data_IF_117513409797
#
_entry.id   IF_117513409797
#
_cell.length_a   1.000
_cell.length_b   1.000
_cell.length_c   1.000
_cell.angle_alpha   90.00
_cell.angle_beta   90.00
_cell.angle_gamma   90.00
#
_symmetry.space_group_name_H-M   'P 1'
#
loop_
_entity.id
_entity.type
_entity.pdbx_description
1 polymer ?
#
# COMPACT_ATOMS: atom_id res chain seq x y z
N UNK A 1 -14.29 -5.79 -45.80
CA UNK A 1 -14.50 -5.05 -44.65
C UNK A 1 -13.87 -5.44 -43.83
N UNK A 2 -12.38 -4.56 -43.01
CA UNK A 2 -12.01 -4.47 -42.21
C UNK A 2 -13.16 -4.89 -41.27
N UNK A 3 -12.32 -5.59 -40.44
CA UNK A 3 -12.97 -6.03 -38.39
C UNK A 3 -12.76 -5.06 -37.84
N UNK A 4 -13.01 -4.06 -37.48
CA UNK A 4 -13.00 -2.63 -36.64
C UNK A 4 -13.14 -3.87 -35.06
N UNK A 5 -11.78 -3.62 -34.25
CA UNK A 5 -11.52 -4.90 -33.41
C UNK A 5 -11.88 -3.54 -32.78
N UNK A 6 -13.20 -3.41 -31.65
CA UNK A 6 -14.11 -2.96 -30.41
C UNK A 6 -12.61 -3.02 -29.48
N UNK A 7 -11.58 -2.03 -29.33
CA UNK A 7 -10.66 -1.91 -28.04
C UNK A 7 -11.56 -1.68 -26.59
N UNK A 8 -11.46 -3.10 -26.15
CA UNK A 8 -12.43 -2.73 -24.85
C UNK A 8 -10.98 -2.29 -23.96
N UNK A 9 -11.76 -1.35 -23.56
CA UNK A 9 -11.02 -0.12 -22.53
C UNK A 9 -10.10 -1.10 -21.75
N UNK A 10 -8.43 -1.51 -21.49
CA UNK A 10 -7.86 -2.06 -20.61
C UNK A 10 -7.89 -0.96 -19.42
N UNK A 11 -8.30 -1.72 -18.20
CA UNK A 11 -8.12 -0.57 -16.97
C UNK A 11 -7.10 -1.19 -16.20
N UNK A 12 -5.68 -0.75 -16.32
CA UNK A 12 -4.58 -0.59 -15.42
C UNK A 12 -4.78 0.29 -13.74
N UNK A 13 -4.87 -0.64 -13.17
CA UNK A 13 -4.19 0.00 -11.73
C UNK A 13 -2.97 -0.40 -11.29
N UNK A 14 -1.70 0.65 -11.89
CA UNK A 14 -0.28 0.73 -11.39
C UNK A 14 -0.36 0.93 -9.97
N UNK A 15 0.31 0.55 -8.95
CA UNK A 15 0.81 1.34 -8.16
C UNK A 15 2.10 1.61 -8.38
N UNK A 16 2.10 3.42 -8.57
CA UNK A 16 3.26 3.59 -9.12
C UNK A 16 4.52 4.20 -8.16
N UNK A 17 4.37 3.92 -6.88
CA UNK A 17 5.76 3.88 -6.08
C UNK A 17 5.26 3.75 -4.83
N UNK A 18 5.48 2.25 -4.35
CA UNK A 18 5.87 1.41 -2.80
C UNK A 18 7.04 1.40 -2.07
N UNK A 19 5.97 2.44 -1.03
CA UNK A 19 7.97 2.86 -0.03
C UNK A 19 7.66 2.09 1.05
N UNK A 20 9.07 1.23 1.38
CA UNK A 20 9.00 0.73 2.87
C UNK A 20 9.55 1.97 3.66
N UNK A 21 8.81 2.00 4.60
CA UNK A 21 9.25 3.43 5.45
C UNK A 21 9.73 2.38 6.61
N UNK A 22 10.71 3.05 7.55
CA UNK A 22 11.24 2.71 8.95
C UNK A 22 10.86 4.09 9.20
N UNK A 23 9.57 4.15 10.80
CA UNK A 23 9.59 5.52 10.79
C UNK A 23 10.17 6.55 9.45
N UNK A 24 11.06 7.73 9.50
CA UNK A 24 10.96 8.71 8.55
C UNK A 24 11.84 8.41 7.55
N UNK A 25 12.56 7.36 7.43
CA UNK A 25 13.47 6.60 6.36
C UNK A 25 12.92 5.83 5.82
N UNK A 26 13.10 5.91 4.03
CA UNK A 26 12.47 4.66 2.95
C UNK A 26 14.29 3.95 3.17
N UNK A 27 13.53 2.43 3.50
CA UNK A 27 13.84 1.16 3.45
C UNK A 27 14.21 0.62 1.66
N UNK A 28 13.33 0.53 1.31
CA UNK A 28 13.03 -0.18 0.20
C UNK A 28 11.96 1.11 -0.93
N UNK A 29 11.92 0.84 -2.22
CA UNK A 29 11.79 2.14 -3.28
C UNK A 29 11.27 0.95 -4.91
N UNK A 30 9.71 1.01 -4.53
CA UNK A 30 9.52 0.22 -6.09
C UNK A 30 8.27 0.71 -6.90
N UNK A 31 7.93 0.46 -7.96
CA UNK A 31 7.28 0.38 -8.86
C UNK A 31 6.20 -0.94 -8.92
N UNK A 32 5.33 -1.34 -8.18
CA UNK A 32 4.11 -2.25 -8.34
C UNK A 32 3.00 -2.11 -9.14
N UNK A 33 3.08 -2.98 -10.20
CA UNK A 33 2.15 -2.95 -11.27
C UNK A 33 1.28 -4.15 -11.12
N UNK A 34 0.01 -3.68 -11.48
CA UNK A 34 -1.09 -4.79 -10.96
C UNK A 34 -1.67 -4.77 -12.32
N UNK A 35 -2.78 -5.48 -12.66
CA UNK A 35 -3.38 -5.58 -13.64
C UNK A 35 -5.25 -6.03 -13.16
N UNK A 36 -6.48 -5.42 -13.28
CA UNK A 36 -7.62 -5.75 -12.61
C UNK A 36 -8.29 -6.53 -14.03
N UNK A 37 -7.87 -6.33 -15.34
CA UNK A 37 -8.31 -7.12 -16.66
C UNK A 37 -7.74 -8.39 -16.89
N UNK A 38 -7.95 -9.34 -17.56
CA UNK A 38 -7.70 -10.23 -18.37
C UNK A 38 -6.46 -10.41 -18.94
N UNK A 39 -6.33 -8.98 -19.41
CA UNK A 39 -5.02 -8.76 -20.67
C UNK A 39 -3.82 -8.80 -19.07
N UNK A 40 -2.54 -9.94 -19.08
CA UNK A 40 -1.49 -9.78 -18.40
C UNK A 40 -0.11 -8.67 -18.73
N UNK A 41 0.33 -8.72 -17.77
CA UNK A 41 1.89 -7.50 -17.58
C UNK A 41 2.86 -8.00 -19.26
N UNK A 42 2.79 -9.42 -19.31
CA UNK A 42 3.16 -9.99 -20.62
C UNK A 42 2.64 -8.79 -21.93
N UNK A 43 1.06 -8.74 -22.36
CA UNK A 43 0.47 -8.24 -23.23
C UNK A 43 1.00 -6.37 -23.01
N UNK A 44 1.08 -5.98 -22.44
CA UNK A 44 1.00 -4.39 -21.96
C UNK A 44 2.73 -4.29 -22.52
N UNK A 45 3.76 -4.94 -22.02
CA UNK A 45 4.64 -4.18 -22.51
C UNK A 45 5.39 -5.11 -23.75
N UNK A 46 4.46 -6.20 -23.99
CA UNK A 46 4.72 -6.09 -25.82
C UNK A 46 4.25 -5.32 -26.52
N UNK A 47 3.27 -4.57 -25.89
CA UNK A 47 2.31 -3.60 -27.07
C UNK A 47 2.92 -2.04 -26.61
N UNK A 48 3.47 -2.09 -25.59
CA UNK A 48 3.77 -0.64 -24.87
C UNK A 48 5.31 -0.74 -24.93
N UNK A 49 6.45 -0.64 -25.66
CA UNK A 49 7.74 -0.74 -25.54
C UNK A 49 8.14 0.33 -24.94
N UNK A 50 7.57 0.97 -24.64
CA UNK A 50 8.60 2.80 -24.37
C UNK A 50 7.82 2.44 -22.92
N UNK A 51 7.09 1.82 -22.38
CA UNK A 51 7.02 1.49 -20.72
C UNK A 51 7.73 0.54 -20.08
N UNK A 52 8.18 -0.37 -21.16
CA UNK A 52 9.33 -1.63 -20.86
C UNK A 52 11.03 -0.63 -20.93
N UNK A 53 10.83 0.29 -21.98
CA UNK A 53 12.24 1.22 -22.05
C UNK A 53 12.00 1.47 -20.84
N UNK A 54 11.06 2.41 -20.40
CA UNK A 54 11.63 2.97 -19.14
C UNK A 54 11.17 2.74 -17.38
N UNK A 55 11.13 1.40 -17.78
CA UNK A 55 11.26 0.47 -16.70
C UNK A 55 12.50 -0.41 -16.54
N UNK A 56 12.96 0.04 -17.65
CA UNK A 56 14.65 -1.00 -17.86
C UNK A 56 13.98 -2.14 -17.72
N UNK A 57 13.20 -2.60 -18.65
CA UNK A 57 13.33 -4.01 -18.55
C UNK A 57 14.12 -4.55 -20.19
N UNK A 58 15.08 -5.30 -19.65
CA UNK A 58 15.95 -5.60 -20.74
C UNK A 58 15.49 -7.32 -21.43
N UNK A 59 16.46 -7.36 -21.94
CA UNK A 59 16.29 -9.13 -22.63
C UNK A 59 16.11 -10.20 -21.44
N UNK A 60 17.05 -10.02 -20.47
CA UNK A 60 17.52 -10.56 -19.48
C UNK A 60 16.17 -10.84 -18.34
N UNK A 61 15.06 -10.25 -18.41
CA UNK A 61 13.95 -9.94 -17.80
C UNK A 61 13.00 -11.10 -18.26
N UNK A 62 12.68 -11.72 -16.92
CA UNK A 62 11.91 -13.35 -17.57
C UNK A 62 10.92 -12.97 -16.35
N UNK A 63 9.50 -13.27 -16.95
CA UNK A 63 8.26 -13.25 -15.60
C UNK A 63 8.14 -14.24 -14.50
N UNK A 64 8.89 -15.60 -15.14
CA UNK A 64 9.13 -16.40 -13.99
C UNK A 64 10.34 -16.44 -12.78
N UNK A 65 10.81 -15.51 -13.57
CA UNK A 65 11.37 -15.16 -12.30
C UNK A 65 11.69 -13.79 -11.45
N UNK A 66 10.61 -13.00 -12.35
CA UNK A 66 10.17 -11.32 -11.62
C UNK A 66 9.78 -11.49 -10.29
N UNK A 67 10.03 -10.44 -9.57
CA UNK A 67 9.77 -9.95 -8.24
C UNK A 67 8.28 -9.96 -8.17
N UNK A 68 7.49 -10.78 -7.38
CA UNK A 68 6.04 -10.66 -7.32
C UNK A 68 5.79 -9.52 -6.57
N UNK A 69 5.05 -9.01 -6.77
CA UNK A 69 5.24 -7.47 -5.26
C UNK A 69 3.76 -8.88 -4.12
N UNK A 70 3.95 -7.82 -2.82
CA UNK A 70 3.24 -8.91 -2.02
C UNK A 70 1.80 -8.13 -2.08
N UNK A 71 1.02 -9.94 -2.12
CA UNK A 71 -0.49 -9.83 -1.63
C UNK A 71 -0.86 -9.09 -0.37
N UNK A 72 -0.24 -9.00 0.82
CA UNK A 72 -0.51 -8.55 2.24
C UNK A 72 -0.24 -6.83 1.73
N UNK A 73 0.07 -6.49 1.15
CA UNK A 73 0.11 -5.49 0.37
C UNK A 73 -1.27 -4.18 0.08
N UNK A 74 -1.31 -5.29 -1.46
CA UNK A 74 -3.23 -4.96 -1.25
C UNK A 74 -4.08 -5.64 -0.61
N UNK A 75 -3.89 -6.55 0.14
CA UNK A 75 -5.10 -6.48 1.21
C UNK A 75 -5.57 -5.40 2.05
N UNK A 76 -3.81 -4.91 2.43
CA UNK A 76 -4.14 -3.78 3.15
C UNK A 76 -4.80 -2.67 2.80
N UNK A 77 -4.26 -2.30 0.96
CA UNK A 77 -4.40 -0.99 0.14
C UNK A 77 -6.02 -0.61 0.02
N UNK A 78 -5.95 -2.27 -0.53
CA UNK A 78 -7.32 -2.53 -1.44
C UNK A 78 -8.65 -3.33 -0.69
N UNK A 79 -10.11 -3.28 -0.62
CA UNK A 79 -11.05 -4.33 -0.21
C UNK A 79 -11.31 -5.88 -0.97
N UNK A 80 -10.81 -5.27 -2.25
CA UNK A 80 -11.08 -6.50 -3.28
C UNK A 80 -9.59 -6.83 -4.44
N UNK A 81 -8.76 -6.97 -3.37
CA UNK A 81 -7.51 -7.47 -3.78
C UNK A 81 -6.97 -8.69 -4.40
N UNK A 82 -8.27 -9.51 -4.66
CA UNK A 82 -8.48 -10.69 -5.94
C UNK A 82 -8.61 -10.31 -7.32
N UNK A 83 -9.03 -8.91 -7.50
CA UNK A 83 -8.99 -8.31 -8.79
C UNK A 83 -7.79 -8.20 -9.48
N UNK A 84 -6.35 -8.32 -8.29
CA UNK A 84 -5.54 -7.81 -9.08
C UNK A 84 -4.46 -9.46 -9.32
N UNK A 85 -4.59 -9.27 -11.01
CA UNK A 85 -3.71 -10.47 -11.46
C UNK A 85 -2.39 -10.26 -11.64
N UNK A 86 -1.06 -11.21 -11.25
CA UNK A 86 0.16 -11.03 -10.73
C UNK A 86 1.04 -9.91 -10.91
N UNK A 87 0.82 -9.46 -9.84
CA UNK A 87 1.99 -8.06 -9.74
C UNK A 87 3.55 -8.31 -9.98
N UNK A 88 3.90 -7.07 -10.62
CA UNK A 88 5.09 -6.87 -10.68
C UNK A 88 5.72 -6.03 -9.47
N UNK A 89 6.39 -5.78 -9.31
CA UNK A 89 7.65 -5.10 -8.71
C UNK A 89 8.74 -4.56 -9.66
N UNK A 90 9.31 -3.59 -9.48
CA UNK A 90 10.36 -3.20 -10.73
C UNK A 90 11.06 -1.46 -9.93
N UNK A 91 12.63 -1.72 -9.30
CA UNK A 91 12.86 -0.92 -8.77
C UNK A 91 13.20 0.45 -9.14
N UNK A 92 12.38 1.26 -8.08
CA UNK A 92 12.52 2.87 -8.18
C UNK A 92 13.52 3.55 -7.33
N UNK A 93 13.83 5.06 -7.67
CA UNK A 93 14.40 5.88 -6.96
C UNK A 93 13.76 6.53 -5.57
N UNK A 94 14.07 6.68 -4.84
CA UNK A 94 14.02 7.08 -3.96
C UNK A 94 14.08 8.44 -3.77
N UNK A 95 15.09 9.29 -4.05
CA UNK A 95 15.50 10.23 -3.84
C UNK A 95 14.82 11.81 -4.24
N UNK A 96 13.75 11.60 -5.67
CA UNK A 96 12.51 12.51 -5.41
C UNK A 96 11.44 12.73 -4.72
N UNK A 97 11.18 11.61 -3.83
CA UNK A 97 10.22 11.31 -3.04
C UNK A 97 10.62 12.34 -2.01
N UNK A 98 11.92 11.84 -1.14
CA UNK A 98 12.57 12.65 -0.22
C UNK A 98 12.82 14.33 -0.71
N UNK A 99 12.65 14.93 -2.08
CA UNK A 99 12.29 16.39 -2.20
C UNK A 99 10.91 16.05 -2.09
N UNK A 100 10.32 15.56 -2.08
CA UNK A 100 8.76 15.93 -2.17
C UNK A 100 8.17 16.17 -0.82
N UNK A 101 8.81 15.05 0.31
CA UNK A 101 7.96 14.75 1.37
C UNK A 101 9.58 15.18 2.29
N UNK A 102 8.67 15.93 3.64
CA UNK A 102 10.01 16.34 4.30
C UNK A 102 9.44 15.02 6.09
N UNK A 103 8.20 14.99 5.71
CA UNK A 103 7.97 13.69 6.87
C UNK A 103 6.85 12.59 6.11
N UNK A 104 7.55 11.68 6.68
CA UNK A 104 6.91 10.15 6.02
C UNK A 104 5.36 9.73 7.13
N UNK A 105 4.26 9.12 6.85
CA UNK A 105 3.68 8.69 7.88
C UNK A 105 4.10 7.83 8.73
N UNK A 106 3.72 7.84 9.81
CA UNK A 106 4.56 7.57 10.90
C UNK A 106 3.18 7.11 12.36
N UNK A 107 3.73 5.81 12.82
CA UNK A 107 2.93 5.74 13.99
C UNK A 107 3.87 5.28 14.98
N UNK A 108 3.08 6.08 16.25
CA UNK A 108 4.48 5.81 17.60
C UNK A 108 3.18 6.05 18.73
N UNK A 109 4.09 5.38 19.99
CA UNK A 109 2.91 5.31 21.44
C UNK A 109 3.37 6.92 21.80
N UNK A 110 1.85 7.22 22.02
CA UNK A 110 1.51 8.93 22.73
C UNK A 110 2.08 8.96 24.16
N UNK A 111 1.76 7.69 24.84
CA UNK A 111 2.21 7.43 26.09
C UNK A 111 1.81 6.15 26.27
N UNK A 112 2.40 5.87 28.06
CA UNK A 112 3.33 4.50 28.42
C UNK A 112 1.53 3.81 28.54
N UNK A 113 1.95 2.93 28.12
CA UNK A 113 0.90 1.38 27.85
C UNK A 113 0.55 1.11 29.36
N UNK A 114 -0.71 0.89 29.44
CA UNK A 114 -1.14 0.50 30.35
C UNK A 114 -1.90 -1.31 30.76
N UNK A 115 -1.52 -1.66 32.10
CA UNK A 115 -2.28 -2.93 32.12
C UNK A 115 -3.36 -2.96 33.21
N UNK A 116 -4.20 -3.62 32.77
CA UNK A 116 -5.42 -3.99 33.77
C UNK A 116 -5.23 -5.29 34.03
N UNK A 117 -5.99 -5.14 35.42
CA UNK A 117 -6.17 -6.04 36.61
C UNK A 117 -6.35 -8.00 35.97
N UNK A 118 -6.92 -7.79 34.72
CA UNK A 118 -7.15 -9.41 34.27
C UNK A 118 -6.30 -9.60 33.35
N UNK A 119 -5.17 -8.84 33.40
CA UNK A 119 -4.16 -8.75 32.36
C UNK A 119 -3.64 -8.66 30.99
N UNK A 120 -4.97 -7.55 30.47
CA UNK A 120 -5.19 -6.63 29.37
C UNK A 120 -4.13 -5.69 29.65
N UNK A 121 -3.36 -5.65 28.41
CA UNK A 121 -2.99 -4.63 28.17
C UNK A 121 -3.25 -3.34 27.11
N UNK A 122 -3.09 -1.87 26.99
CA UNK A 122 -3.98 -1.11 26.35
C UNK A 122 -2.54 -0.06 25.81
N UNK A 123 -2.45 -0.14 24.48
CA UNK A 123 -1.20 0.74 23.77
C UNK A 123 -2.05 1.83 23.34
N UNK A 124 -1.35 3.01 23.41
CA UNK A 124 -1.86 4.31 22.87
C UNK A 124 -0.84 4.57 21.99
N UNK A 125 -1.71 5.36 20.46
CA UNK A 125 -0.75 5.20 19.55
C UNK A 125 -1.68 6.47 19.02
N UNK A 126 -0.26 7.38 17.92
CA UNK A 126 -0.87 8.26 17.49
C UNK A 126 -0.32 7.84 16.01
N UNK A 127 -1.19 8.11 15.30
CA UNK A 127 -0.79 8.27 13.41
C UNK A 127 -0.18 9.38 13.39
N UNK A 128 0.37 10.16 12.73
CA UNK A 128 0.78 10.86 11.47
C UNK A 128 1.14 10.72 10.42
N UNK A 129 -0.09 11.22 9.57
CA UNK A 129 0.02 11.44 8.20
C UNK A 129 1.35 12.16 7.31
N UNK A 130 2.29 12.88 8.34
CA UNK A 130 3.43 13.52 7.88
C UNK A 130 3.02 14.75 6.53
N UNK A 131 3.90 14.79 5.67
CA UNK A 131 3.97 16.34 5.02
C UNK A 131 3.63 15.68 3.47
N UNK A 132 2.55 14.46 3.39
CA UNK A 132 1.60 13.75 2.48
C UNK A 132 0.74 15.31 1.98
N UNK A 133 0.33 15.07 0.11
CA UNK A 133 -0.40 16.54 -0.25
C UNK A 133 -1.81 15.77 -0.37
N UNK A 134 -1.93 14.59 -0.95
CA UNK A 134 -3.26 14.28 -1.65
C UNK A 134 -3.68 13.08 -1.02
N UNK A 135 -3.94 12.49 0.13
CA UNK A 135 -4.27 11.44 0.98
C UNK A 135 -5.43 10.73 0.49
N UNK A 136 -5.69 9.74 -0.17
CA UNK A 136 -6.75 9.40 -0.50
C UNK A 136 -7.17 7.94 0.51
N UNK A 137 -6.44 7.43 1.12
CA UNK A 137 -6.39 6.57 2.40
C UNK A 137 -5.53 6.29 3.55
N UNK A 138 -5.64 5.78 4.57
CA UNK A 138 -4.44 5.34 5.86
C UNK A 138 -5.37 4.68 5.80
N UNK A 139 -4.73 3.14 6.13
CA UNK A 139 -5.17 1.78 6.24
C UNK A 139 -4.30 1.15 7.50
N UNK A 140 -4.70 0.69 8.91
CA UNK A 140 -4.05 -0.20 9.57
C UNK A 140 -4.23 -1.60 9.33
N UNK A 141 -3.50 -2.31 9.31
CA UNK A 141 -3.84 -3.70 9.26
C UNK A 141 -3.47 -4.09 10.66
N UNK A 142 -3.96 -4.83 11.46
CA UNK A 142 -3.44 -5.40 13.07
C UNK A 142 -3.64 -6.76 13.27
N UNK A 143 -2.52 -6.86 13.68
CA UNK A 143 -2.38 -8.54 13.78
C UNK A 143 -2.15 -8.83 15.38
N UNK A 144 -2.96 -9.56 15.76
CA UNK A 144 -2.21 -9.86 17.33
C UNK A 144 -3.83 -10.35 18.21
N UNK A 145 -3.66 -10.76 19.38
CA UNK A 145 -4.65 -11.07 20.35
C UNK A 145 -5.76 -9.56 21.03
N UNK A 146 -6.23 -8.93 19.86
CA UNK A 146 -7.04 -7.75 20.21
C UNK A 146 -8.19 -8.38 21.08
N UNK A 147 -8.44 -7.34 21.54
CA UNK A 147 -9.73 -7.42 22.85
C UNK A 147 -10.72 -6.01 22.46
N UNK A 148 -10.39 -4.99 21.81
CA UNK A 148 -10.93 -4.21 22.13
C UNK A 148 -9.91 -3.02 21.12
N UNK A 149 -10.46 -1.77 20.75
CA UNK A 149 -9.90 -0.76 20.22
C UNK A 149 -10.56 0.76 20.36
N UNK A 150 -10.31 1.91 20.32
CA UNK A 150 -10.85 3.11 20.59
C UNK A 150 -12.30 3.24 19.03
N UNK A 151 -11.77 2.45 18.20
CA UNK A 151 -12.95 2.74 16.78
C UNK A 151 -14.15 1.95 17.17
N UNK A 152 -14.94 2.41 16.14
CA UNK A 152 -16.03 2.07 16.29
C UNK A 152 -17.11 1.13 17.50
N UNK A 153 -17.35 2.37 18.28
CA UNK A 153 -17.65 1.96 19.82
C UNK A 153 -17.37 0.96 20.55
N UNK A 154 -15.77 0.57 20.46
CA UNK A 154 -14.87 -0.50 20.73
C UNK A 154 -15.47 -1.80 20.59
N UNK A 155 -16.12 -1.69 19.40
CA UNK A 155 -16.31 -3.13 19.08
C UNK A 155 -15.03 -3.64 17.49
N UNK A 156 -14.78 -4.57 17.92
CA UNK A 156 -14.00 -5.41 16.48
C UNK A 156 -14.80 -5.93 15.17
N UNK A 157 -14.59 -5.66 14.45
CA UNK A 157 -15.09 -6.28 13.09
C UNK A 157 -13.95 -7.59 13.09
N UNK A 158 -14.96 -8.70 12.12
CA UNK A 158 -14.85 -10.38 11.94
C UNK A 158 -13.61 -10.20 11.73
N UNK A 159 -12.29 -10.47 12.01
CA UNK A 159 -10.98 -10.18 11.08
C UNK A 159 -10.63 -11.30 10.06
N UNK A 160 -10.03 -10.86 9.03
CA UNK A 160 -9.49 -10.85 7.26
C UNK A 160 -8.36 -12.15 7.89
N UNK A 161 -8.50 -12.73 6.55
CA UNK A 161 -7.26 -13.60 6.44
C UNK A 161 -6.66 -13.96 5.31
N UNK A 162 -5.74 -13.72 5.47
CA UNK A 162 -4.61 -13.50 3.95
C UNK A 162 -4.30 -15.07 3.63
N UNK A 163 -4.84 -15.90 2.37
CA UNK A 163 -3.65 -17.29 2.52
C UNK A 163 -3.42 -18.32 3.30
N UNK A 164 -3.96 -18.24 4.50
CA UNK A 164 -3.69 -18.87 5.68
C UNK A 164 -2.79 -18.49 6.77
N UNK A 165 -2.54 -16.81 6.53
CA UNK A 165 -1.79 -16.30 7.33
C UNK A 165 -2.59 -15.76 8.69
N UNK A 166 -2.28 -15.62 9.66
CA UNK A 166 -2.85 -14.88 10.92
C UNK A 166 -3.95 -14.04 10.57
N UNK A 167 -5.20 -13.91 11.37
CA UNK A 167 -6.33 -13.24 11.68
C UNK A 167 -5.50 -11.44 11.95
N UNK A 168 -6.58 -10.72 10.83
CA UNK A 168 -6.34 -9.35 11.17
C UNK A 168 -7.17 -8.58 10.96
N UNK A 169 -7.40 -7.02 11.78
CA UNK A 169 -8.35 -6.49 12.05
C UNK A 169 -8.05 -4.83 11.16
N UNK A 170 -8.62 -4.55 10.11
CA UNK A 170 -8.34 -3.77 9.05
C UNK A 170 -9.25 -2.27 9.86
N UNK A 171 -8.68 -1.47 9.70
CA UNK A 171 -9.21 0.26 10.01
C UNK A 171 -8.98 0.88 8.82
N UNK A 172 -9.88 1.42 7.79
CA UNK A 172 -9.55 2.47 7.04
C UNK A 172 -9.73 4.10 7.31
N UNK A 173 -9.19 4.75 7.28
CA UNK A 173 -9.49 6.03 8.06
C UNK A 173 -9.18 7.68 6.74
N UNK A 174 -10.51 8.23 6.36
CA UNK A 174 -9.99 8.95 5.30
C UNK A 174 -10.23 10.74 6.18
N UNK A 175 -9.70 11.31 6.12
CA UNK A 175 -9.43 12.57 6.38
C UNK A 175 -8.35 13.71 5.62
N UNK A 176 -8.41 14.70 6.27
CA UNK A 176 -7.36 15.61 5.77
C UNK A 176 -5.97 15.30 6.34
N UNK A 177 -4.55 15.96 5.53
CA UNK A 177 -3.10 15.19 5.78
C UNK A 177 -2.30 16.05 7.13
N UNK A 178 -3.19 17.06 7.30
CA UNK A 178 -2.72 17.82 9.03
C UNK A 178 -3.32 17.00 9.77
N UNK A 179 -4.53 16.23 9.71
CA UNK A 179 -4.92 15.30 11.24
C UNK A 179 -4.17 14.41 11.92
N UNK A 180 -3.87 14.37 12.88
CA UNK A 180 -3.34 12.89 13.76
C UNK A 180 -4.73 12.31 14.21
N UNK A 181 -4.65 10.95 14.29
CA UNK A 181 -5.15 10.17 14.82
C UNK A 181 -4.91 9.68 15.96
N UNK A 182 -4.97 9.75 17.21
CA UNK A 182 -5.30 9.31 18.39
C UNK A 182 -6.03 8.24 18.27
N UNK A 183 -5.85 6.89 19.19
CA UNK A 183 -6.20 5.65 18.92
C UNK A 183 -5.75 5.11 20.07
N UNK A 184 -6.48 4.04 20.76
CA UNK A 184 -5.57 2.98 21.38
C UNK A 184 -6.40 1.48 20.76
N UNK A 185 -5.24 0.58 21.33
CA UNK A 185 -5.23 -0.99 20.86
C UNK A 185 -5.42 -1.29 22.21
N UNK A 186 -6.36 -1.95 22.41
CA UNK A 186 -5.82 -3.35 23.86
C UNK A 186 -6.46 -4.84 23.65
N UNK A 187 -5.11 -5.30 23.83
CA UNK A 187 -4.50 -6.67 23.67
C UNK A 187 -5.30 -7.42 24.84
N UNK A 188 -5.64 -8.90 24.12
CA UNK A 188 -6.30 -9.65 25.68
C UNK A 188 -5.06 -9.86 26.57
N UNK A 189 -3.31 -9.97 26.33
CA UNK A 189 -2.00 -10.53 27.01
C UNK A 189 -1.24 -9.79 26.44
N UNK A 190 0.16 -10.20 27.26
CA UNK A 190 1.31 -9.35 26.61
C UNK A 190 1.67 -9.76 25.37
N UNK A 191 0.92 -10.24 24.63
CA UNK A 191 1.57 -10.66 23.33
C UNK A 191 1.81 -9.48 22.18
N UNK A 192 2.56 -9.63 21.72
CA UNK A 192 3.11 -8.55 20.26
C UNK A 192 1.96 -8.67 19.40
N UNK A 193 1.28 -6.44 19.32
CA UNK A 193 0.50 -6.36 18.55
C UNK A 193 1.36 -5.74 17.50
N UNK A 194 0.79 -6.33 16.04
CA UNK A 194 1.33 -5.51 15.22
C UNK A 194 0.66 -4.69 13.94
N UNK A 195 1.00 -3.79 14.02
CA UNK A 195 0.32 -2.99 12.84
C UNK A 195 0.86 -2.29 12.00
N UNK A 196 0.69 -3.34 10.70
CA UNK A 196 0.68 -2.74 9.41
C UNK A 196 0.09 -1.13 8.77
N UNK A 197 0.86 0.15 8.47
CA UNK A 197 0.61 1.06 8.14
C UNK A 197 0.58 1.12 6.79
N UNK A 198 -0.31 1.61 6.27
CA UNK A 198 -0.32 1.74 4.25
C UNK A 198 -1.19 3.46 4.53
N UNK A 199 -0.11 4.39 3.45
CA UNK A 199 -1.04 5.32 2.99
C UNK A 199 -1.06 5.81 1.75
N UNK A 200 -2.00 6.11 1.23
CA UNK A 200 -2.20 5.76 -0.50
C UNK A 200 -2.48 8.15 -0.47
N UNK A 201 -1.42 8.26 -1.29
CA UNK A 201 -0.83 9.74 -1.38
C UNK A 201 -1.57 9.77 -3.36
N UNK A 202 -2.07 10.47 -3.65
CA UNK A 202 -2.70 10.82 -5.36
C UNK A 202 -1.22 11.67 -6.07
N UNK A 203 -0.91 12.37 -4.83
CA UNK A 203 0.50 13.01 -5.10
C UNK A 203 1.69 12.37 -6.08
N UNK A 204 1.78 11.95 -7.72
CA UNK A 204 2.85 11.26 -8.03
C UNK A 204 4.18 12.45 -7.52
N UNK A 205 5.70 12.11 -7.83
CA UNK A 205 6.79 12.33 -7.86
C UNK A 205 6.96 12.44 -9.95
N UNK A 206 7.66 12.94 -9.94
CA UNK A 206 7.75 13.51 -11.87
C UNK A 206 8.36 12.08 -12.37
N UNK A 207 8.69 11.56 -11.86
CA UNK A 207 9.32 10.26 -12.30
C UNK A 207 8.27 9.10 -12.66
N UNK A 208 7.48 9.21 -11.75
CA UNK A 208 6.48 8.42 -11.70
C UNK A 208 5.42 8.67 -12.64
N UNK A 209 5.02 10.42 -12.70
CA UNK A 209 4.39 11.54 -13.97
C UNK A 209 4.69 11.00 -15.30
N UNK A 210 5.85 10.95 -15.67
CA UNK A 210 6.81 10.03 -16.71
C UNK A 210 6.87 9.03 -16.82
N UNK A 211 7.00 7.94 -16.06
CA UNK A 211 6.19 6.51 -16.44
C UNK A 211 4.48 6.65 -16.76
N UNK A 212 3.76 7.08 -16.05
CA UNK A 212 2.57 7.46 -15.97
C UNK A 212 2.03 7.76 -18.07
N UNK A 213 3.16 8.88 -18.19
CA UNK A 213 2.60 9.30 -19.76
C UNK A 213 3.59 9.16 -20.60
N UNK A 214 4.13 7.67 -20.94
CA UNK A 214 4.74 6.75 -21.74
C UNK A 214 3.32 5.73 -21.89
N UNK A 215 2.61 5.47 -21.12
CA UNK A 215 1.47 4.14 -21.00
C UNK A 215 0.75 4.74 -22.59
N UNK A 216 0.46 4.32 -23.48
CA UNK A 216 -0.51 4.33 -24.53
C UNK A 216 -2.11 4.49 -24.36
N UNK A 217 -2.73 5.36 -25.15
CA UNK A 217 -4.07 5.44 -24.97
C UNK A 217 -5.35 4.91 -24.67
N UNK A 218 -4.95 3.34 -25.33
CA UNK A 218 -5.65 2.43 -25.26
C UNK A 218 -5.98 1.75 -23.57
N UNK A 219 -4.90 2.31 -22.64
CA UNK A 219 -4.12 1.75 -21.32
C UNK A 219 -4.34 2.88 -20.39
N UNK A 220 -5.61 2.36 -19.89
CA UNK A 220 -6.75 3.50 -18.59
C UNK A 220 -5.63 3.16 -17.41
N UNK A 221 -4.76 4.15 -17.04
CA UNK A 221 -3.38 3.62 -15.70
C UNK A 221 -4.21 4.52 -14.82
N UNK A 222 -4.57 4.10 -13.12
CA UNK A 222 -4.59 5.05 -12.09
C UNK A 222 -3.39 4.84 -11.58
N UNK A 223 -2.56 5.61 -11.07
CA UNK A 223 -1.40 6.01 -10.63
C UNK A 223 -1.49 6.63 -8.94
N UNK A 224 -0.26 5.94 -8.13
CA UNK A 224 -0.64 6.66 -6.59
C UNK A 224 0.88 6.18 -6.46
N UNK A 225 1.08 7.03 -4.95
CA UNK A 225 2.31 6.44 -4.41
C UNK A 225 1.72 5.95 -2.76
N UNK A 226 2.08 4.61 -2.45
CA UNK A 226 1.75 3.97 -1.65
C UNK A 226 3.23 3.74 -0.19
N UNK A 227 2.74 4.45 0.65
CA UNK A 227 3.61 4.31 2.33
C UNK A 227 2.94 3.20 2.97
N UNK A 228 4.17 2.29 3.29
CA UNK A 228 4.15 0.87 4.20
C UNK A 228 5.09 1.02 5.43
N UNK A 229 4.77 0.73 6.33
CA UNK A 229 5.50 0.44 7.58
C UNK A 229 4.75 -0.15 8.56
N UNK A 230 5.87 -1.16 9.30
CA UNK A 230 5.33 -1.94 10.24
C UNK A 230 6.03 -1.60 11.37
N UNK A 231 5.23 -1.75 12.93
CA UNK A 231 5.22 -1.36 13.92
C UNK A 231 4.88 -2.65 15.20
N UNK A 232 5.60 -2.85 15.92
CA UNK A 232 5.33 -4.38 16.77
C UNK A 232 5.38 -3.32 18.32
N UNK A 233 4.37 -3.83 18.81
CA UNK A 233 3.80 -3.04 20.47
C UNK A 233 3.89 -3.73 21.65
#
# INVERSE_FOLDING_TARGET
KPLEIQYELIRFISDVHDLNCDANRIVDSSYDFSVVDSNSLLFLFKYAPEVAKELNIGPEFSFETAKMSNQRTFLTLFPVNFLFSRSLQFPARSDEILKQYRQFPHLYTNKPQTMSSDGSRRVYLELSLGSLKEIWVAVLNITGPLSSWSFADTKLPVPETAEGGPPSYICRLTGSSHEKWNFWLEGRNVEDIRVDVAVLDQNLVEEAKKLKSVFPGWADVTAYSSFLSTYVF
#
